data_IF_059489812159
#
_entry.id   IF_059489812159
#
_cell.length_a   1.000
_cell.length_b   1.000
_cell.length_c   1.000
_cell.angle_alpha   90.00
_cell.angle_beta   90.00
_cell.angle_gamma   90.00
#
_symmetry.space_group_name_H-M   'P 1'
#
loop_
_entity.id
_entity.type
_entity.pdbx_description
1 polymer ?
#
# COMPACT_ATOMS: atom_id res chain seq x y z
N UNK A 1 -0.13 9.05 -20.58
CA UNK A 1 -0.06 8.44 -19.17
C UNK A 1 0.58 9.58 -18.24
N UNK A 2 0.34 9.81 -16.99
CA UNK A 2 0.87 10.73 -16.20
C UNK A 2 2.65 11.02 -15.73
N UNK A 3 3.01 10.85 -16.81
CA UNK A 3 4.63 10.99 -17.08
C UNK A 3 5.56 12.04 -16.17
N UNK A 4 4.81 13.00 -15.22
CA UNK A 4 5.15 14.08 -14.50
C UNK A 4 6.16 12.86 -13.06
N UNK A 5 6.16 11.58 -12.63
CA UNK A 5 7.22 11.56 -12.09
C UNK A 5 8.13 10.48 -12.48
N UNK A 6 7.90 10.03 -13.98
CA UNK A 6 9.03 8.78 -14.48
C UNK A 6 8.96 7.80 -13.70
N UNK A 7 7.65 7.18 -13.22
CA UNK A 7 6.99 6.14 -13.20
C UNK A 7 5.57 6.05 -12.48
N UNK A 8 5.24 4.18 -12.79
CA UNK A 8 3.52 4.13 -12.93
C UNK A 8 2.81 3.95 -11.83
N UNK A 9 1.94 5.11 -11.04
CA UNK A 9 1.25 4.93 -9.93
C UNK A 9 0.22 4.13 -9.76
N UNK A 10 0.09 3.04 -8.42
CA UNK A 10 -0.69 1.99 -8.45
C UNK A 10 -2.37 2.92 -8.03
N UNK A 11 -3.53 2.33 -8.07
CA UNK A 11 -5.03 3.18 -7.86
C UNK A 11 -5.03 3.60 -6.18
N UNK A 12 -4.30 2.80 -5.66
CA UNK A 12 -3.94 3.70 -4.08
C UNK A 12 -3.10 4.46 -3.89
N UNK A 13 -1.94 4.60 -4.50
CA UNK A 13 -1.29 6.07 -4.79
C UNK A 13 -2.10 7.28 -5.18
N UNK A 14 -2.80 6.80 -6.27
CA UNK A 14 -4.04 7.99 -6.93
C UNK A 14 -4.86 8.53 -6.04
N UNK A 15 -5.50 7.63 -5.25
CA UNK A 15 -6.56 7.54 -4.23
C UNK A 15 -6.12 8.16 -3.43
N UNK A 16 -4.65 8.34 -2.98
CA UNK A 16 -4.12 8.94 -1.91
C UNK A 16 -3.15 10.40 -1.64
N UNK A 17 -3.57 10.49 -3.45
CA UNK A 17 -3.02 11.97 -3.75
C UNK A 17 -1.20 11.96 -3.19
N UNK A 18 -0.16 10.69 -3.54
CA UNK A 18 0.73 10.76 -3.37
C UNK A 18 1.44 11.70 -4.01
N UNK A 19 2.48 12.68 -4.09
CA UNK A 19 2.89 13.21 -4.58
C UNK A 19 4.93 13.04 -4.26
N UNK A 20 5.06 12.38 -2.99
CA UNK A 20 6.36 12.17 -2.73
C UNK A 20 6.42 10.79 -2.52
N UNK A 21 7.37 10.21 -3.27
CA UNK A 21 8.07 9.00 -3.40
C UNK A 21 9.43 8.81 -3.34
N UNK A 22 9.78 7.32 -2.37
CA UNK A 22 10.73 6.99 -1.97
C UNK A 22 10.98 5.65 -2.70
N UNK A 23 12.18 5.41 -3.63
CA UNK A 23 12.79 4.12 -4.00
C UNK A 23 13.61 3.86 -3.45
N UNK A 24 13.94 2.47 -2.53
CA UNK A 24 14.75 1.24 -2.70
C UNK A 24 15.49 1.32 -3.80
N UNK A 25 16.71 1.41 -3.58
CA UNK A 25 18.10 0.74 -4.32
C UNK A 25 18.39 -0.66 -4.16
N UNK A 26 18.09 -1.57 -5.06
CA UNK A 26 18.91 -2.78 -4.99
C UNK A 26 19.80 -3.00 -5.98
N UNK A 27 20.06 -4.01 -6.22
CA UNK A 27 21.51 -4.28 -6.62
C UNK A 27 21.40 -4.34 -8.68
N UNK A 28 19.87 -4.56 -8.99
CA UNK A 28 19.95 -4.61 -10.12
C UNK A 28 18.53 -4.01 -10.90
N UNK A 29 17.52 -3.18 -9.74
CA UNK A 29 16.49 -2.42 -9.71
C UNK A 29 16.24 -1.51 -8.72
N UNK A 30 15.45 -0.93 -8.61
CA UNK A 30 14.66 0.25 -7.90
C UNK A 30 13.20 0.09 -7.77
N UNK A 31 13.12 -0.18 -6.49
CA UNK A 31 11.65 -0.48 -6.21
C UNK A 31 10.95 0.63 -5.09
N UNK A 32 9.68 1.30 -5.95
CA UNK A 32 9.08 2.05 -5.23
C UNK A 32 8.84 1.46 -3.58
N UNK A 33 9.23 2.15 -2.77
CA UNK A 33 9.06 1.40 -1.42
C UNK A 33 7.62 2.38 -0.52
N UNK A 34 7.93 3.75 -0.48
CA UNK A 34 6.98 4.39 0.31
C UNK A 34 6.33 5.72 -1.17
N UNK A 35 5.28 5.94 -0.66
CA UNK A 35 4.67 7.00 -0.93
C UNK A 35 3.86 7.97 0.13
N UNK A 36 3.81 9.47 -0.01
CA UNK A 36 3.24 10.10 0.77
C UNK A 36 2.78 11.26 0.25
N UNK A 37 1.37 11.99 0.99
CA UNK A 37 1.11 13.27 0.15
C UNK A 37 1.25 14.42 0.97
N UNK A 38 2.44 14.68 0.77
CA UNK A 38 2.89 16.10 1.36
C UNK A 38 2.08 16.83 2.13
N UNK A 39 0.79 17.36 1.84
CA UNK A 39 -0.06 18.64 1.77
C UNK A 39 -0.67 18.00 3.56
N UNK A 40 -0.70 16.58 3.46
CA UNK A 40 -1.69 16.29 4.95
C UNK A 40 -0.55 15.66 5.77
N UNK A 41 0.40 14.79 5.63
CA UNK A 41 1.83 14.71 6.61
C UNK A 41 3.07 14.84 5.46
N UNK A 42 3.28 16.07 5.95
CA UNK A 42 4.37 17.07 6.17
C UNK A 42 5.88 16.06 6.74
N UNK A 43 6.63 15.82 5.71
CA UNK A 43 7.48 14.30 5.81
C UNK A 43 9.17 15.32 5.93
N UNK A 44 10.29 15.26 6.61
CA UNK A 44 11.39 15.77 7.01
C UNK A 44 12.36 14.28 6.76
N UNK A 45 13.75 14.84 6.92
CA UNK A 45 14.36 13.43 6.53
C UNK A 45 14.45 13.02 7.81
N UNK A 46 14.41 13.45 8.78
CA UNK A 46 14.53 13.03 10.03
C UNK A 46 12.98 12.58 10.71
N UNK A 47 11.76 12.64 10.56
CA UNK A 47 10.71 11.88 10.54
C UNK A 47 10.44 11.13 9.72
N UNK A 48 11.00 10.59 8.58
CA UNK A 48 11.24 9.77 7.44
C UNK A 48 12.36 8.49 8.44
N UNK A 49 13.10 8.93 8.71
CA UNK A 49 14.50 7.74 9.54
C UNK A 49 13.64 7.14 11.01
N UNK A 50 13.18 8.31 11.62
CA UNK A 50 12.72 7.34 12.62
C UNK A 50 11.10 6.38 12.38
N UNK A 51 10.48 6.82 11.33
CA UNK A 51 9.43 5.91 11.06
C UNK A 51 9.63 4.74 10.13
N UNK A 52 11.03 4.93 9.77
CA UNK A 52 11.06 3.45 8.92
C UNK A 52 11.98 2.66 10.15
N UNK A 53 12.45 3.04 11.20
CA UNK A 53 12.97 2.60 12.24
C UNK A 53 12.14 1.93 13.37
N UNK A 54 10.84 2.14 13.25
CA UNK A 54 9.70 1.80 13.68
C UNK A 54 8.55 0.98 12.33
N UNK A 55 8.76 1.27 11.62
CA UNK A 55 8.35 0.10 10.61
C UNK A 55 9.34 -1.15 10.70
N UNK A 56 10.10 -1.29 10.67
CA UNK A 56 11.26 -2.20 10.70
C UNK A 56 11.23 -2.90 11.59
N UNK A 57 11.07 -2.16 13.20
CA UNK A 57 11.18 -3.09 14.22
C UNK A 57 12.57 -3.46 14.84
N UNK A 58 13.10 -4.08 15.57
CA UNK A 58 14.37 -3.48 16.61
C UNK A 58 15.13 -4.52 15.62
N UNK A 59 15.09 -4.88 14.69
CA UNK A 59 16.02 -5.42 13.91
C UNK A 59 17.26 -4.00 13.34
N UNK A 60 18.66 -4.56 13.36
CA UNK A 60 19.78 -3.87 13.29
C UNK A 60 19.54 -2.67 12.67
N UNK A 61 19.54 -1.03 13.63
CA UNK A 61 19.22 0.01 12.37
C UNK A 61 19.80 0.51 11.91
N UNK A 62 19.57 -0.04 10.45
CA UNK A 62 20.07 0.05 9.40
C UNK A 62 20.56 1.54 8.78
N UNK A 63 21.41 1.78 8.90
CA UNK A 63 22.14 3.44 8.28
C UNK A 63 21.80 3.22 7.29
N UNK A 64 20.83 4.68 6.44
CA UNK A 64 20.51 5.02 5.39
C UNK A 64 20.51 6.65 5.26
N UNK A 65 20.85 6.88 3.99
CA UNK A 65 20.48 8.38 3.66
C UNK A 65 19.61 8.66 2.19
N UNK A 66 19.07 9.73 2.70
CA UNK A 66 18.27 9.79 1.62
C UNK A 66 18.55 10.77 0.46
N UNK A 67 18.52 11.01 -0.82
CA UNK A 67 18.81 12.13 -2.18
C UNK A 67 17.55 12.26 -3.14
N UNK A 68 17.21 13.56 -3.60
CA UNK A 68 16.57 13.51 -4.66
C UNK A 68 16.97 12.73 -6.18
N UNK A 69 16.30 12.30 -6.76
CA UNK A 69 16.68 11.07 -7.84
C UNK A 69 15.98 11.43 -9.42
N UNK A 70 16.50 11.16 -10.34
CA UNK A 70 15.73 11.22 -11.23
C UNK A 70 15.45 9.77 -11.32
N UNK A 71 14.26 8.84 -12.11
CA UNK A 71 13.45 8.04 -12.04
C UNK A 71 13.67 7.46 -13.90
N UNK A 72 14.00 6.75 -14.04
CA UNK A 72 13.93 5.80 -15.18
C UNK A 72 13.56 4.51 -15.47
N UNK A 73 12.91 3.84 -16.74
CA UNK A 73 12.56 3.03 -16.65
C UNK A 73 13.41 1.67 -16.78
N UNK A 74 13.11 0.65 -17.14
CA UNK A 74 14.19 -0.56 -16.78
C UNK A 74 13.59 -1.54 -16.80
N UNK A 75 12.76 -1.95 -17.53
CA UNK A 75 11.89 -2.37 -18.34
C UNK A 75 10.53 -2.84 -17.64
N UNK A 76 9.90 -3.75 -17.69
CA UNK A 76 8.39 -4.29 -17.49
C UNK A 76 8.09 -3.49 -16.06
N UNK A 77 7.44 -2.72 -15.66
CA UNK A 77 7.54 -2.50 -14.41
C UNK A 77 8.39 -1.76 -13.34
N UNK A 78 9.79 -1.95 -13.63
CA UNK A 78 10.90 -1.88 -13.44
C UNK A 78 11.78 -0.54 -13.45
N UNK A 79 12.26 0.04 -12.30
CA UNK A 79 12.77 1.73 -12.50
C UNK A 79 14.35 1.40 -12.11
N UNK A 80 15.67 2.07 -12.51
CA UNK A 80 16.26 2.63 -11.76
C UNK A 80 16.02 4.33 -11.44
N UNK A 81 16.71 4.39 -10.55
CA UNK A 81 17.01 5.74 -10.26
C UNK A 81 18.37 6.13 -10.01
N UNK A 82 18.78 7.45 -10.18
CA UNK A 82 19.77 8.05 -10.42
C UNK A 82 19.67 9.36 -9.13
N UNK A 83 20.73 9.66 -7.89
CA UNK A 83 20.84 10.65 -7.66
C UNK A 83 20.90 11.99 -8.64
N UNK A 84 20.32 13.10 -8.05
CA UNK A 84 19.66 14.32 -9.03
C UNK A 84 20.04 15.23 -8.42
N UNK A 85 20.34 14.97 -6.55
CA UNK A 85 20.61 16.07 -5.72
C UNK A 85 21.51 15.65 -4.93
N UNK A 86 21.73 16.62 -3.50
CA UNK A 86 22.71 15.83 -2.53
C UNK A 86 22.05 15.73 -1.82
N UNK A 87 22.94 14.86 -0.90
CA UNK A 87 22.48 13.69 0.19
C UNK A 87 21.77 14.65 1.21
N UNK A 88 20.63 14.44 1.45
CA UNK A 88 20.16 15.04 3.05
C UNK A 88 20.15 14.63 4.48
N UNK A 89 20.80 15.10 5.14
CA UNK A 89 21.41 14.82 6.40
C UNK A 89 19.86 14.34 7.23
N UNK A 90 20.39 12.61 7.93
CA UNK A 90 18.95 12.08 8.58
C UNK A 90 18.95 12.99 9.62
N UNK A 91 19.00 13.79 10.10
CA UNK A 91 18.53 14.68 11.12
C UNK A 91 18.07 15.38 10.76
N UNK A 92 18.09 15.95 9.34
CA UNK A 92 16.94 17.43 8.74
C UNK A 92 15.75 17.78 9.14
N UNK A 93 15.27 18.47 9.79
CA UNK A 93 14.09 18.93 10.10
C UNK A 93 13.23 19.87 9.15
N UNK A 94 13.52 20.08 7.82
CA UNK A 94 13.57 20.75 6.78
C UNK A 94 12.51 19.90 5.88
N UNK A 95 11.00 20.38 5.80
CA UNK A 95 10.06 19.26 5.28
C UNK A 95 10.95 19.57 3.85
N UNK A 96 10.66 18.16 3.80
CA UNK A 96 11.08 17.62 1.85
C UNK A 96 9.64 18.38 1.08
N UNK A 97 10.34 18.73 -0.41
CA UNK A 97 9.99 18.88 -1.37
C UNK A 97 9.35 17.57 -1.41
N UNK A 98 8.02 18.41 -2.65
CA UNK A 98 7.01 17.06 -3.46
C UNK A 98 8.17 16.48 -4.72
N UNK A 99 7.98 15.04 -4.89
CA UNK A 99 9.31 14.18 -5.94
C UNK A 99 9.99 13.05 -5.65
N UNK A 100 10.77 12.83 -6.13
CA UNK A 100 11.11 11.39 -5.75
C UNK A 100 12.86 11.09 -4.97
N UNK A 101 12.65 10.42 -4.28
CA UNK A 101 14.04 10.08 -3.79
C UNK A 101 14.26 9.11 -3.37
N UNK A 102 15.09 8.54 -3.54
CA UNK A 102 16.32 7.55 -3.24
C UNK A 102 16.53 7.03 -2.08
N UNK A 103 16.33 6.18 -1.48
CA UNK A 103 16.99 5.40 -0.34
C UNK A 103 17.97 4.31 -0.72
N UNK A 104 19.74 4.72 -0.11
CA UNK A 104 20.34 4.08 -0.65
C UNK A 104 21.33 3.82 1.16
N UNK A 105 21.99 2.70 1.16
CA UNK A 105 22.25 2.12 2.29
C UNK A 105 23.70 2.10 2.31
N UNK A 106 24.48 2.22 3.21
CA UNK A 106 25.97 2.45 3.52
C UNK A 106 26.71 1.22 2.88
N UNK A 107 27.70 1.59 1.70
CA UNK A 107 28.09 -0.15 1.12
C UNK A 107 28.82 -1.11 1.96
N UNK A 108 28.83 -0.83 3.03
CA UNK A 108 29.61 -1.76 4.44
C UNK A 108 28.25 -3.01 4.35
N UNK A 109 27.01 -2.48 4.20
CA UNK A 109 25.98 -3.47 4.53
C UNK A 109 25.64 -4.26 3.22
N UNK A 110 26.81 -4.45 2.29
CA UNK A 110 26.81 -5.64 1.30
C UNK A 110 26.85 -6.63 1.30
N UNK A 111 26.86 -7.64 2.50
CA UNK A 111 27.10 -9.04 2.92
C UNK A 111 26.22 -9.69 3.25
N UNK A 112 25.07 -9.34 4.15
CA UNK A 112 24.60 -10.30 4.80
C UNK A 112 22.72 -10.24 5.19
N UNK A 113 22.27 -9.25 4.28
CA UNK A 113 21.27 -8.72 4.27
C UNK A 113 20.70 -7.96 3.41
N UNK A 114 19.61 -8.30 2.23
CA UNK A 114 18.69 -7.42 1.41
C UNK A 114 17.66 -6.77 3.30
N UNK A 115 17.69 -5.69 3.28
CA UNK A 115 16.57 -5.28 4.04
C UNK A 115 15.76 -5.97 4.31
N UNK A 116 15.19 -6.46 5.41
CA UNK A 116 14.22 -7.34 5.85
C UNK A 116 12.54 -6.89 5.38
N UNK A 117 13.19 -5.78 5.23
CA UNK A 117 11.39 -4.82 4.93
C UNK A 117 11.35 -4.97 3.29
N UNK A 118 12.20 -5.99 2.27
CA UNK A 118 11.73 -6.03 1.14
C UNK A 118 11.26 -8.09 0.89
N UNK A 119 11.63 -8.36 1.89
CA UNK A 119 11.12 -9.90 2.44
C UNK A 119 9.14 -9.81 2.69
N UNK A 120 8.73 -8.73 3.92
CA UNK A 120 7.89 -9.02 3.93
C UNK A 120 6.75 -8.41 3.25
N UNK A 121 6.36 -8.98 2.35
CA UNK A 121 5.39 -9.01 0.96
C UNK A 121 4.28 -9.37 2.19
N UNK A 122 3.84 -8.73 3.25
CA UNK A 122 3.08 -8.36 4.26
C UNK A 122 1.95 -7.45 3.44
N UNK A 123 0.95 -7.87 2.91
CA UNK A 123 -0.22 -7.10 2.08
C UNK A 123 -0.98 -6.32 3.81
N UNK A 124 -0.12 -5.26 4.23
CA UNK A 124 -0.80 -4.81 5.22
C UNK A 124 -1.58 -3.63 4.45
N UNK A 125 -3.38 -3.97 5.00
CA UNK A 125 -4.21 -3.62 5.12
C UNK A 125 -4.83 -3.29 6.12
N UNK A 126 -5.71 -1.89 6.08
CA UNK A 126 -6.15 -0.92 6.78
C UNK A 126 -7.04 -2.25 8.02
N UNK A 127 -6.71 -1.94 9.42
CA UNK A 127 -7.55 -2.44 10.35
C UNK A 127 -8.69 -3.58 10.30
N UNK A 128 -9.95 -2.33 9.27
CA UNK A 128 -11.22 -2.56 8.90
C UNK A 128 -10.53 -3.48 7.83
N UNK A 129 -10.58 -3.60 6.95
CA UNK A 129 -10.01 -4.71 6.34
C UNK A 129 -9.24 -6.05 6.81
N UNK A 130 -8.47 -6.18 7.48
CA UNK A 130 -8.19 -6.55 7.89
C UNK A 130 -8.80 -7.61 8.64
N UNK A 131 -9.79 -6.93 9.65
CA UNK A 131 -10.58 -7.75 10.29
C UNK A 131 -11.75 -8.39 9.68
N UNK A 132 -12.30 -7.42 8.43
CA UNK A 132 -13.40 -8.33 7.69
C UNK A 132 -13.00 -9.87 6.91
N UNK A 133 -11.35 -9.89 6.97
CA UNK A 133 -10.60 -10.73 5.98
C UNK A 133 -10.32 -12.06 6.47
N UNK A 134 -9.79 -11.50 7.98
CA UNK A 134 -9.03 -12.55 8.70
C UNK A 134 -10.34 -13.39 9.75
N UNK A 135 -11.38 -12.30 9.84
CA UNK A 135 -12.87 -13.03 10.46
C UNK A 135 -14.13 -13.57 9.64
N UNK A 136 -14.15 -14.35 9.72
CA UNK A 136 -15.17 -15.15 8.69
C UNK A 136 -16.90 -14.27 9.14
N UNK A 137 -17.63 -14.18 8.37
CA UNK A 137 -18.94 -13.00 8.29
C UNK A 137 -19.67 -13.53 9.62
N UNK A 138 -19.12 -15.16 10.12
CA UNK A 138 -20.62 -15.77 10.62
C UNK A 138 -20.03 -15.11 12.44
N UNK A 139 -18.52 -15.18 12.49
CA UNK A 139 -17.70 -14.95 13.81
C UNK A 139 -17.39 -13.06 14.01
N UNK A 140 -17.51 -12.39 12.79
CA UNK A 140 -17.93 -11.01 13.41
C UNK A 140 -18.98 -10.32 13.87
N UNK A 141 -19.81 -10.88 14.29
CA UNK A 141 -21.22 -10.90 15.35
C UNK A 141 -20.35 -11.09 16.88
N UNK A 142 -18.88 -11.71 16.34
CA UNK A 142 -18.29 -12.37 17.79
C UNK A 142 -17.03 -10.89 18.27
N UNK A 143 -17.64 -9.72 17.31
CA UNK A 143 -17.07 -8.52 18.34
C UNK A 143 -16.62 -8.51 19.65
N UNK A 144 -15.90 -9.00 20.36
CA UNK A 144 -15.71 -8.64 21.82
C UNK A 144 -16.14 -7.50 22.10
N UNK A 145 -17.45 -7.16 22.83
CA UNK A 145 -17.76 -6.31 23.69
C UNK A 145 -17.10 -5.55 24.44
N UNK A 146 -16.25 -4.28 24.23
CA UNK A 146 -15.79 -3.36 25.57
C UNK A 146 -16.54 -3.93 26.65
N UNK A 147 -16.10 -4.53 27.64
CA UNK A 147 -16.55 -4.76 29.33
C UNK A 147 -17.52 -3.47 29.71
N UNK A 148 -18.67 -2.99 30.44
CA UNK A 148 -19.15 -1.84 31.16
C UNK A 148 -18.09 -1.54 31.72
N UNK A 149 -17.27 -2.48 33.00
CA UNK A 149 -15.72 -2.13 33.68
C UNK A 149 -14.74 -1.71 33.00
N UNK A 150 -14.43 -1.46 31.77
CA UNK A 150 -13.64 -1.26 31.46
C UNK A 150 -13.98 0.03 30.80
N UNK A 151 -15.04 0.10 30.18
CA UNK A 151 -15.75 1.58 29.19
C UNK A 151 -16.28 2.60 30.62
N UNK A 152 -16.58 2.14 31.99
CA UNK A 152 -16.70 3.34 32.90
C UNK A 152 -15.18 3.27 33.30
N UNK A 153 -14.60 2.80 33.28
CA UNK A 153 -13.01 2.84 33.77
C UNK A 153 -12.28 3.92 32.97
N UNK A 154 -11.90 3.59 31.48
CA UNK A 154 -11.63 4.79 30.44
C UNK A 154 -12.62 6.10 30.61
N UNK A 155 -13.69 6.20 30.45
CA UNK A 155 -14.84 7.36 30.67
C UNK A 155 -14.05 8.00 32.00
N UNK A 156 -13.98 7.32 32.82
CA UNK A 156 -13.49 8.29 34.14
C UNK A 156 -12.00 8.73 33.76
N UNK A 157 -10.98 7.92 33.44
CA UNK A 157 -9.75 8.36 33.22
C UNK A 157 -9.65 9.30 32.82
N UNK A 158 -10.35 9.33 31.23
CA UNK A 158 -10.35 10.61 30.22
C UNK A 158 -11.79 11.64 30.32
N UNK A 159 -12.15 11.67 31.56
CA UNK A 159 -13.52 12.63 32.15
C UNK A 159 -14.19 12.78 31.24
N UNK A 160 -14.81 11.74 30.74
CA UNK A 160 -15.70 11.39 29.23
C UNK A 160 -15.41 12.60 28.46
N UNK A 161 -14.31 12.72 28.12
CA UNK A 161 -13.68 13.30 26.83
C UNK A 161 -13.03 12.46 25.56
N UNK A 162 -13.00 13.33 24.33
CA UNK A 162 -12.39 12.66 23.21
C UNK A 162 -11.26 12.97 23.54
N UNK A 163 -10.23 11.93 23.50
CA UNK A 163 -8.71 12.11 23.77
C UNK A 163 -8.07 12.91 22.93
N UNK A 164 -8.59 13.01 21.30
CA UNK A 164 -8.19 13.62 20.48
C UNK A 164 -8.37 15.35 20.04
N UNK A 165 -9.96 15.73 20.82
CA UNK A 165 -10.31 17.18 20.35
C UNK A 165 -11.09 17.43 21.58
N UNK A 166 -10.74 17.44 23.01
CA UNK A 166 -10.87 17.56 24.57
C UNK A 166 -12.59 17.81 24.45
N UNK A 167 -13.22 17.30 23.21
CA UNK A 167 -14.38 17.27 23.70
C UNK A 167 -15.51 16.40 24.53
N UNK A 168 -16.38 16.91 24.88
CA UNK A 168 -16.78 15.54 25.96
C UNK A 168 -18.37 15.35 24.39
N UNK A 169 -18.78 15.63 23.44
CA UNK A 169 -19.82 15.46 22.68
C UNK A 169 -19.88 13.64 22.07
N UNK A 170 -20.62 13.13 21.76
CA UNK A 170 -20.92 11.84 21.26
C UNK A 170 -19.35 10.91 21.15
N UNK A 171 -18.99 10.96 22.50
CA UNK A 171 -17.79 10.13 22.78
C UNK A 171 -18.19 8.47 23.39
N UNK A 172 -17.53 7.75 22.62
CA UNK A 172 -17.37 6.11 23.30
C UNK A 172 -16.01 5.81 23.85
N UNK A 173 -16.35 4.64 24.36
CA UNK A 173 -14.70 4.13 24.70
C UNK A 173 -14.49 3.09 23.23
N UNK A 174 -13.51 2.76 23.03
CA UNK A 174 -12.79 2.48 21.47
C UNK A 174 -11.34 1.88 21.81
N UNK A 175 -11.20 0.68 21.01
CA UNK A 175 -9.99 0.19 21.07
C UNK A 175 -8.46 0.88 19.76
N UNK A 176 -7.12 1.21 20.99
CA UNK A 176 -6.21 1.77 20.01
C UNK A 176 -6.10 0.70 18.86
N UNK A 177 -6.04 -0.78 19.35
CA UNK A 177 -5.63 -1.65 19.05
C UNK A 177 -6.69 -2.92 18.84
N UNK A 178 -7.61 -3.69 17.99
CA UNK A 178 -8.50 -4.31 17.98
C UNK A 178 -7.66 -5.47 18.81
N UNK A 179 -8.20 -6.08 19.66
CA UNK A 179 -7.54 -7.36 20.17
C UNK A 179 -7.85 -8.27 19.39
N UNK A 180 -9.10 -8.73 18.25
CA UNK A 180 -8.67 -10.07 17.58
C UNK A 180 -8.20 -9.77 16.05
N UNK A 181 -7.34 -8.50 15.91
CA UNK A 181 -6.41 -8.16 14.55
C UNK A 181 -5.12 -7.81 15.18
N UNK A 182 -5.19 -8.36 16.25
CA UNK A 182 -3.68 -7.30 17.04
C UNK A 182 -2.53 -8.10 16.88
N UNK A 183 -2.50 -9.74 16.53
CA UNK A 183 -1.36 -10.24 15.48
C UNK A 183 -1.13 -9.90 14.53
N UNK A 184 -2.06 -8.66 13.43
CA UNK A 184 -1.22 -7.87 12.35
C UNK A 184 -0.14 -7.13 13.08
N UNK A 185 -0.11 -7.00 14.30
CA UNK A 185 0.70 -5.92 14.97
C UNK A 185 2.38 -6.28 14.97
N UNK A 186 2.58 -7.96 14.88
CA UNK A 186 3.65 -8.54 14.67
C UNK A 186 4.37 -8.56 13.56
N UNK A 187 5.92 -8.61 13.84
CA UNK A 187 7.16 -8.97 12.80
C UNK A 187 6.98 -10.58 12.28
N UNK A 188 6.16 -11.24 13.54
CA UNK A 188 7.01 -12.49 13.12
C UNK A 188 5.44 -13.74 12.15
N UNK A 189 4.58 -12.86 11.81
CA UNK A 189 3.38 -13.61 10.88
C UNK A 189 2.87 -15.05 11.39
N UNK A 190 3.23 -15.38 12.33
CA UNK A 190 2.41 -16.45 13.00
C UNK A 190 1.64 -16.33 13.81
N UNK A 191 0.27 -16.69 13.11
CA UNK A 191 -0.92 -16.98 13.50
C UNK A 191 -1.66 -17.91 14.80
N UNK A 192 -0.46 -18.50 14.99
CA UNK A 192 -0.68 -19.93 15.26
C UNK A 192 -0.26 -19.88 17.21
N UNK A 193 -1.15 -19.96 18.04
CA UNK A 193 -1.19 -19.74 19.24
C UNK A 193 -0.97 -17.69 19.63
N UNK A 194 -1.79 -17.29 18.64
CA UNK A 194 -2.21 -15.96 19.02
C UNK A 194 -2.85 -15.39 20.29
N UNK A 195 -2.31 -15.14 21.42
CA UNK A 195 -2.94 -14.85 22.62
C UNK A 195 -3.27 -13.29 22.84
N UNK A 196 -4.52 -12.89 22.37
CA UNK A 196 -4.78 -11.46 22.63
C UNK A 196 -5.24 -10.76 23.80
N UNK A 197 -5.06 -11.51 24.91
CA UNK A 197 -5.00 -11.18 26.61
C UNK A 197 -4.76 -9.65 26.53
N UNK A 198 -3.41 -9.94 26.02
CA UNK A 198 -2.53 -8.50 25.97
C UNK A 198 -3.02 -7.35 25.70
N UNK A 199 -4.08 -7.22 24.68
CA UNK A 199 -4.75 -6.11 24.17
C UNK A 199 -5.75 -6.01 25.03
N UNK A 200 -6.56 -6.80 25.65
CA UNK A 200 -8.10 -6.54 26.77
C UNK A 200 -7.51 -5.59 27.31
N UNK A 201 -7.07 -4.30 27.54
CA UNK A 201 -6.09 -4.36 28.82
C UNK A 201 -7.00 -2.69 28.56
N UNK A 202 -7.46 -1.67 29.81
CA UNK A 202 -7.45 -0.53 29.61
C UNK A 202 -6.89 0.57 29.37
N UNK A 203 -5.21 0.09 29.23
CA UNK A 203 -4.17 1.12 28.28
C UNK A 203 -4.55 1.05 26.66
N UNK A 204 -5.57 -0.26 25.89
CA UNK A 204 -5.46 -0.44 24.76
C UNK A 204 -6.96 0.55 24.11
N UNK A 205 -7.27 1.41 25.53
CA UNK A 205 -8.71 2.12 25.09
C UNK A 205 -8.58 3.48 25.76
N UNK A 206 -9.40 4.48 24.56
CA UNK A 206 -9.48 5.70 24.52
C UNK A 206 -10.73 6.10 24.84
N UNK A 207 -11.33 7.28 25.24
CA UNK A 207 -12.55 8.21 24.92
C UNK A 207 -12.49 8.86 23.90
N UNK A 208 -13.00 8.42 22.69
CA UNK A 208 -13.18 9.12 21.58
C UNK A 208 -14.45 9.23 21.09
N UNK A 209 -14.64 10.38 20.28
CA UNK A 209 -15.73 10.63 19.12
C UNK A 209 -16.16 9.43 18.15
N UNK A 210 -17.23 9.15 18.61
CA UNK A 210 -17.97 8.01 17.32
C UNK A 210 -17.52 8.69 16.16
N UNK A 211 -17.21 9.70 15.52
CA UNK A 211 -17.05 9.63 14.02
C UNK A 211 -15.47 9.33 13.91
N UNK A 212 -14.70 9.81 15.06
CA UNK A 212 -12.85 9.19 14.65
C UNK A 212 -12.74 7.53 14.80
N UNK A 213 -13.71 7.00 15.41
CA UNK A 213 -13.56 5.62 15.66
C UNK A 213 -12.87 4.89 14.16
N UNK A 214 -14.50 5.15 13.52
CA UNK A 214 -14.23 4.34 12.26
C UNK A 214 -12.55 4.77 11.27
N UNK A 215 -12.37 6.22 11.17
CA UNK A 215 -11.28 7.24 10.50
C UNK A 215 -9.95 6.32 11.53
N UNK A 216 -9.75 5.79 12.88
CA UNK A 216 -8.57 5.28 13.46
C UNK A 216 -8.41 3.76 13.12
N UNK A 217 -9.24 2.98 13.12
CA UNK A 217 -9.61 1.74 12.32
C UNK A 217 -9.31 1.60 10.81
N UNK A 218 -9.49 2.63 10.46
CA UNK A 218 -9.07 2.30 8.48
C UNK A 218 -8.03 2.54 8.70
N UNK A 219 -7.11 3.44 9.36
CA UNK A 219 -5.54 3.87 9.56
C UNK A 219 -6.01 5.28 8.74
N UNK A 220 -6.34 6.24 8.75
CA UNK A 220 -6.92 7.52 8.38
C UNK A 220 -5.90 8.25 8.86
N UNK A 221 -5.81 8.46 10.35
CA UNK A 221 -4.65 9.20 11.37
C UNK A 221 -3.98 8.35 12.20
N UNK A 222 -2.77 8.73 12.45
CA UNK A 222 -2.31 7.97 14.20
C UNK A 222 -1.63 8.79 14.76
N UNK A 223 -1.38 8.36 15.95
CA UNK A 223 -0.34 9.10 16.81
C UNK A 223 1.19 9.17 16.64
N UNK A 224 1.98 9.95 16.35
CA UNK A 224 3.47 9.44 16.73
C UNK A 224 3.79 9.66 18.12
N UNK A 225 3.59 9.40 19.13
CA UNK A 225 4.25 9.65 20.48
C UNK A 225 5.41 10.07 20.59
N UNK A 226 6.43 9.36 19.58
CA UNK A 226 7.77 9.95 19.79
C UNK A 226 8.45 11.48 19.07
N UNK A 227 7.21 11.83 18.46
CA UNK A 227 7.06 13.36 18.02
C UNK A 227 6.25 14.23 18.59
N UNK A 228 6.27 14.33 19.89
CA UNK A 228 5.33 15.00 20.85
C UNK A 228 3.86 14.91 20.74
N UNK A 229 3.81 13.32 20.63
CA UNK A 229 2.24 12.86 20.20
C UNK A 229 1.80 13.63 18.97
N UNK A 230 2.39 14.11 17.62
CA UNK A 230 1.93 14.70 16.95
C UNK A 230 0.87 13.77 16.37
N UNK A 231 0.14 14.17 15.72
CA UNK A 231 -1.08 13.61 14.87
C UNK A 231 -0.79 13.54 13.24
N UNK A 232 -0.24 12.14 12.99
CA UNK A 232 -0.20 12.20 11.20
C UNK A 232 -1.64 11.82 10.65
N UNK A 233 -1.68 12.49 9.83
CA UNK A 233 -2.77 12.85 8.76
C UNK A 233 -2.68 12.00 7.55
N UNK A 234 -3.05 10.94 7.15
CA UNK A 234 -2.66 9.80 5.93
C UNK A 234 -4.39 10.64 4.06
N UNK A 235 -5.30 10.45 5.13
CA UNK A 235 -6.35 10.49 4.09
C UNK A 235 -7.11 12.10 4.21
N UNK A 236 -7.72 12.87 3.72
CA UNK A 236 -8.55 13.52 4.16
C UNK A 236 -10.16 12.71 4.56
N UNK A 237 -10.12 13.58 5.49
CA UNK A 237 -11.60 13.34 7.10
C UNK A 237 -12.41 13.88 6.69
N UNK A 238 -13.68 14.04 6.27
CA UNK A 238 -14.62 14.88 6.70
C UNK A 238 -15.41 14.74 7.87
N UNK A 239 -14.44 15.71 8.91
CA UNK A 239 -15.19 15.99 10.33
C UNK A 239 -15.61 17.21 10.74
N UNK A 240 -16.32 16.89 11.21
CA UNK A 240 -17.15 18.01 11.90
C UNK A 240 -16.19 19.78 12.62
N UNK A 241 -15.33 18.92 13.77
CA UNK A 241 -14.63 19.49 13.92
C UNK A 241 -12.83 19.05 13.45
N UNK A 242 -11.92 19.74 12.96
CA UNK A 242 -10.79 19.32 12.63
C UNK A 242 -9.74 18.54 13.90
N UNK A 243 -8.99 17.76 13.47
CA UNK A 243 -7.99 17.06 14.70
C UNK A 243 -7.23 18.37 15.04
N UNK A 244 -6.70 18.51 16.13
CA UNK A 244 -5.19 19.40 16.37
C UNK A 244 -4.23 18.73 15.58
N UNK A 245 -2.96 19.63 15.52
CA UNK A 245 -1.79 18.80 15.05
C UNK A 245 -0.95 18.10 16.32
N UNK A 246 -1.28 17.95 17.34
CA UNK A 246 -0.32 17.14 18.09
C UNK A 246 -2.01 16.92 19.45
N UNK A 247 -1.43 15.62 20.30
CA UNK A 247 -2.74 15.04 21.24
C UNK A 247 -2.51 16.79 22.73
N UNK A 248 -3.75 16.66 23.35
CA UNK A 248 -3.65 17.39 24.38
C UNK A 248 -2.72 17.26 25.15
N UNK A 249 -1.78 17.89 25.63
CA UNK A 249 -0.96 17.55 26.87
C UNK A 249 -1.82 17.41 28.19
N UNK A 250 -2.68 18.20 28.26
CA UNK A 250 -3.14 18.43 29.73
C UNK A 250 -4.36 16.77 30.03
N UNK A 251 -4.37 15.98 28.85
CA UNK A 251 -5.19 14.88 29.53
C UNK A 251 -3.96 14.13 29.55
N UNK A 252 -3.16 14.23 30.38
CA UNK A 252 -2.16 13.02 31.66
C UNK A 252 -2.00 11.84 30.77
N UNK A 253 -1.01 11.89 30.00
CA UNK A 253 -0.38 10.89 29.02
C UNK A 253 -0.61 9.18 30.44
N UNK A 254 -0.97 8.46 30.15
CA UNK A 254 -0.82 6.78 30.22
C UNK A 254 0.01 6.30 30.08
N UNK A 255 1.10 5.77 30.19
CA UNK A 255 2.89 5.52 29.52
C UNK A 255 2.68 4.04 29.05
N UNK A 256 1.48 3.46 29.73
CA UNK A 256 1.14 1.86 29.35
C UNK A 256 -0.14 2.52 27.70
N UNK A 257 -0.73 3.31 27.53
CA UNK A 257 -1.19 3.51 26.89
C UNK A 257 -0.30 4.24 25.25
N UNK A 258 0.52 4.75 25.56
CA UNK A 258 1.65 4.80 24.40
C UNK A 258 2.57 3.85 23.71
N UNK A 259 2.44 2.69 24.72
CA UNK A 259 2.66 0.94 24.07
C UNK A 259 1.94 0.86 22.62
N UNK A 260 0.57 1.30 23.09
CA UNK A 260 -0.55 0.37 21.77
C UNK A 260 -0.37 1.72 20.59
N UNK A 261 -0.58 3.41 20.96
CA UNK A 261 -0.18 4.06 20.34
C UNK A 261 0.97 4.21 19.63
N UNK A 262 2.08 3.24 19.71
CA UNK A 262 3.33 3.28 19.14
C UNK A 262 3.19 2.27 18.03
N UNK A 263 2.12 1.18 18.90
CA UNK A 263 2.08 0.09 18.12
C UNK A 263 1.20 -0.01 16.96
N UNK A 264 -0.12 1.18 17.03
CA UNK A 264 -1.11 1.67 16.01
C UNK A 264 0.32 2.87 15.32
N UNK A 265 1.12 3.19 15.82
CA UNK A 265 1.98 3.86 14.58
C UNK A 265 2.01 3.36 13.47
N UNK A 266 3.14 2.18 14.07
CA UNK A 266 3.81 1.36 13.18
C UNK A 266 3.28 1.02 12.53
N UNK A 267 1.96 0.24 12.75
CA UNK A 267 0.91 -0.29 11.65
C UNK A 267 0.31 0.62 10.78
N UNK A 268 0.06 1.62 10.83
CA UNK A 268 -0.66 3.07 10.29
C UNK A 268 0.40 3.31 9.36
N UNK A 269 1.62 2.98 9.35
CA UNK A 269 2.44 3.80 8.40
C UNK A 269 2.82 3.03 7.64
N UNK A 270 2.95 1.68 8.03
CA UNK A 270 2.74 0.47 6.99
C UNK A 270 1.94 0.58 5.99
N UNK A 271 0.44 0.74 6.72
CA UNK A 271 -0.59 1.01 5.78
C UNK A 271 -0.73 1.99 4.68
N UNK A 272 -0.28 3.12 5.68
CA UNK A 272 -0.13 4.11 4.17
C UNK A 272 0.57 4.72 3.54
N UNK A 273 2.01 4.30 4.06
CA UNK A 273 2.74 4.73 3.48
C UNK A 273 3.65 3.77 2.41
N UNK A 274 3.59 2.49 2.39
CA UNK A 274 3.81 1.39 1.58
C UNK A 274 3.36 1.30 0.74
N UNK A 275 3.96 0.86 -0.28
CA UNK A 275 3.37 0.16 -1.63
C UNK A 275 3.49 1.81 -2.47
N UNK A 276 2.89 1.22 -3.80
CA UNK A 276 2.11 2.94 -4.59
C UNK A 276 2.89 2.39 -5.95
N UNK A 277 3.44 1.41 -6.64
CA UNK A 277 4.07 1.33 -7.36
C UNK A 277 2.62 0.24 -8.01
N UNK A 278 2.61 0.42 -9.64
CA UNK A 278 1.54 -0.39 -10.21
C UNK A 278 2.03 -2.10 -10.09
N UNK A 279 3.68 -2.11 -10.01
CA UNK A 279 3.96 -3.20 -10.14
C UNK A 279 3.22 -4.77 -8.78
N UNK A 280 2.43 -3.72 -7.76
CA UNK A 280 2.72 -4.37 -7.08
C UNK A 280 1.00 -5.05 -6.81
N UNK A 281 0.21 -4.41 -8.05
CA UNK A 281 -0.98 -5.29 -8.60
C UNK A 281 -0.60 -5.98 -9.75
N UNK A 282 0.50 -6.36 -10.20
CA UNK A 282 0.71 -7.02 -11.39
C UNK A 282 1.52 -8.29 -10.69
N UNK A 283 1.10 -9.23 -9.96
CA UNK A 283 2.75 -10.97 -10.07
C UNK A 283 3.09 -10.91 -10.65
N UNK A 284 4.64 -11.03 -10.53
CA UNK A 284 5.55 -11.75 -11.50
C UNK A 284 4.71 -12.89 -12.24
N UNK A 285 4.08 -13.56 -12.21
CA UNK A 285 3.40 -14.66 -12.68
C UNK A 285 2.08 -13.42 -13.49
N UNK A 286 0.85 -12.78 -13.18
CA UNK A 286 0.39 -11.84 -13.97
C UNK A 286 1.00 -11.46 -15.35
N UNK A 287 2.47 -10.62 -15.06
CA UNK A 287 3.58 -10.36 -15.85
C UNK A 287 3.48 -11.09 -17.16
N UNK A 288 3.83 -12.60 -16.40
CA UNK A 288 4.64 -13.52 -17.45
C UNK A 288 3.50 -14.03 -18.37
N UNK A 289 2.08 -14.03 -17.51
CA UNK A 289 1.26 -15.10 -18.73
C UNK A 289 0.48 -13.77 -19.37
N UNK A 290 0.48 -12.86 -19.23
CA UNK A 290 0.51 -11.20 -20.32
C UNK A 290 1.22 -11.25 -21.27
N UNK A 291 2.29 -11.56 -21.28
CA UNK A 291 3.39 -11.52 -21.58
C UNK A 291 3.20 -12.49 -23.08
N UNK A 292 3.17 -13.93 -22.27
CA UNK A 292 2.70 -15.08 -23.16
C UNK A 292 1.85 -15.19 -24.02
N UNK A 293 0.41 -14.45 -23.29
CA UNK A 293 -0.88 -14.59 -23.99
C UNK A 293 -0.89 -13.47 -25.35
N UNK A 294 0.44 -12.08 -24.95
CA UNK A 294 0.57 -11.14 -26.58
C UNK A 294 1.36 -11.99 -27.14
N UNK A 295 1.85 -13.10 -27.14
CA UNK A 295 2.98 -13.41 -27.70
C UNK A 295 4.47 -13.02 -27.78
N UNK A 296 4.56 -12.83 -26.89
CA UNK A 296 5.90 -11.90 -26.40
C UNK A 296 6.81 -12.56 -25.58
N UNK A 297 7.94 -13.52 -26.09
CA UNK A 297 8.53 -14.61 -24.78
C UNK A 297 9.46 -13.82 -24.86
N UNK A 298 9.72 -14.05 -22.93
CA UNK A 298 10.72 -13.94 -22.24
C UNK A 298 12.13 -14.24 -23.11
N UNK A 299 12.87 -13.28 -22.77
CA UNK A 299 14.42 -12.69 -23.74
C UNK A 299 14.92 -14.15 -23.85
N UNK A 300 15.24 -14.56 -25.05
CA UNK A 300 16.06 -15.74 -25.49
C UNK A 300 15.37 -17.25 -25.08
N UNK A 301 13.74 -17.38 -25.29
CA UNK A 301 13.17 -18.38 -26.24
C UNK A 301 12.82 -17.88 -27.26
N UNK A 302 13.77 -18.51 -28.72
CA UNK A 302 13.74 -18.41 -30.04
C UNK A 302 12.52 -19.33 -30.20
N UNK A 303 11.57 -19.76 -29.95
CA UNK A 303 9.86 -20.21 -30.31
C UNK A 303 9.28 -19.77 -31.43
N UNK A 304 10.07 -20.62 -32.84
CA UNK A 304 9.84 -19.93 -34.23
C UNK A 304 8.00 -19.74 -34.60
N UNK A 305 7.33 -20.79 -33.67
CA UNK A 305 6.15 -20.88 -34.18
C UNK A 305 4.96 -19.88 -32.85
N UNK A 306 6.08 -19.12 -32.35
CA UNK A 306 5.14 -18.45 -31.68
C UNK A 306 4.52 -17.23 -32.70
N UNK A 307 3.61 -16.73 -33.14
CA UNK A 307 3.36 -15.43 -33.48
C UNK A 307 2.85 -14.64 -32.28
N UNK A 308 3.36 -13.04 -32.73
CA UNK A 308 2.70 -11.67 -31.80
C UNK A 308 1.87 -11.60 -32.32
N UNK A 309 0.45 -11.34 -30.93
CA UNK A 309 -0.93 -10.70 -31.14
C UNK A 309 -0.83 -9.15 -31.81
N UNK A 310 -1.58 -9.06 -32.90
CA UNK A 310 -1.94 -7.71 -33.73
C UNK A 310 -2.29 -6.56 -32.54
N UNK A 311 -1.63 -5.96 -32.72
CA UNK A 311 -1.27 -4.57 -32.04
C UNK A 311 -2.22 -3.78 -31.51
N UNK A 312 -3.81 -4.01 -32.51
CA UNK A 312 -4.93 -3.52 -32.19
C UNK A 312 -5.74 -4.36 -31.55
N UNK A 313 -5.04 -5.52 -31.03
CA UNK A 313 -5.66 -6.27 -29.94
C UNK A 313 -5.95 -5.33 -28.23
N UNK A 314 -7.12 -5.29 -27.64
CA UNK A 314 -7.66 -4.67 -26.51
C UNK A 314 -6.36 -4.65 -25.55
N UNK A 315 -5.86 -5.89 -25.97
CA UNK A 315 -4.72 -6.07 -24.02
C UNK A 315 -3.85 -5.68 -24.02
N UNK A 316 -3.07 -5.30 -25.61
CA UNK A 316 -2.23 -3.52 -25.47
C UNK A 316 -2.35 -2.71 -25.14
N UNK A 317 -3.56 -2.43 -24.84
CA UNK A 317 -4.31 -1.09 -24.78
C UNK A 317 -4.03 -0.96 -22.49
N UNK A 318 -4.14 -1.80 -22.35
CA UNK A 318 -4.03 -2.08 -20.78
C UNK A 318 -2.88 -1.45 -20.17
N UNK A 319 -2.51 -1.05 -19.16
CA UNK A 319 -1.56 -0.96 -18.44
C UNK A 319 -0.37 -1.62 -18.70
N UNK A 320 -0.54 -3.10 -18.37
CA UNK A 320 0.70 -3.98 -18.50
C UNK A 320 0.90 -4.36 -19.99
N UNK A 321 0.07 -4.39 -20.88
CA UNK A 321 0.03 -4.40 -22.26
C UNK A 321 0.89 -3.15 -22.78
N UNK A 322 0.67 -1.87 -21.99
CA UNK A 322 1.40 -0.52 -22.79
C UNK A 322 2.96 -1.16 -22.41
N UNK A 323 3.22 -1.53 -20.93
CA UNK A 323 4.62 -1.68 -20.44
C UNK A 323 5.49 -2.49 -21.23
N UNK A 324 4.52 -4.01 -21.64
CA UNK A 324 5.00 -4.74 -21.95
C UNK A 324 5.54 -4.33 -23.62
N UNK A 325 5.17 -4.00 -24.63
CA UNK A 325 5.48 -3.13 -25.15
C UNK A 325 6.69 -2.07 -25.21
N UNK A 326 6.03 -1.05 -24.42
CA UNK A 326 7.33 -0.37 -24.27
C UNK A 326 8.85 -1.14 -24.26
N UNK A 327 9.21 -2.12 -23.61
CA UNK A 327 9.96 -3.04 -23.21
C UNK A 327 10.51 -3.66 -24.57
N UNK A 328 9.57 -4.26 -25.00
CA UNK A 328 10.04 -4.93 -26.55
C UNK A 328 10.67 -4.10 -27.81
N UNK A 329 9.63 -2.60 -27.67
CA UNK A 329 10.69 -1.80 -28.50
C UNK A 329 11.91 -1.26 -27.99
N UNK A 330 12.16 -0.81 -26.44
CA UNK A 330 13.80 -1.02 -26.02
C UNK A 330 14.46 -1.64 -26.69
N UNK A 331 14.32 -3.04 -26.10
CA UNK A 331 15.24 -4.52 -26.21
C UNK A 331 15.52 -4.18 -27.90
N UNK A 332 14.29 -4.48 -28.96
CA UNK A 332 14.92 -4.33 -30.01
C UNK A 332 15.67 -3.34 -30.63
N UNK A 333 15.36 -1.94 -30.02
CA UNK A 333 16.39 -0.86 -30.43
C UNK A 333 17.89 -1.01 -29.88
N UNK A 334 17.98 -1.91 -28.59
CA UNK A 334 19.56 -2.03 -27.95
C UNK A 334 20.14 -2.79 -28.56
N UNK A 335 19.67 -3.60 -29.05
CA UNK A 335 20.43 -4.96 -30.00
C UNK A 335 20.34 -4.63 -31.30
N UNK A 336 20.71 -3.36 -31.75
CA UNK A 336 20.80 -3.02 -33.08
C UNK A 336 19.90 -3.90 -33.98
N UNK A 337 19.01 -4.21 -33.89
CA UNK A 337 18.10 -4.88 -35.10
C UNK A 337 17.22 -3.59 -35.56
N UNK A 338 17.81 -3.31 -36.50
CA UNK A 338 17.28 -2.24 -37.55
C UNK A 338 16.04 -2.91 -37.93
N UNK A 339 15.25 -2.25 -37.63
CA UNK A 339 13.45 -2.16 -37.84
C UNK A 339 13.22 -2.87 -39.57
N UNK A 340 14.08 -3.85 -39.98
CA UNK A 340 14.14 -4.48 -41.59
C UNK A 340 13.11 -5.53 -41.36
N UNK A 341 12.17 -5.62 -42.03
CA UNK A 341 10.93 -6.33 -42.04
C UNK A 341 10.04 -7.03 -41.27
N UNK A 342 9.27 -6.30 -40.49
CA UNK A 342 8.49 -6.37 -40.05
C UNK A 342 7.26 -5.91 -41.07
N UNK A 343 6.91 -7.02 -41.82
CA UNK A 343 5.47 -7.30 -42.69
C UNK A 343 4.56 -7.89 -41.91
N UNK A 344 3.36 -6.73 -40.73
CA UNK A 344 2.46 -7.65 -40.36
C UNK A 344 1.65 -8.11 -41.80
N UNK A 345 1.06 -9.23 -40.63
CA UNK A 345 0.19 -9.97 -42.25
C UNK A 345 -0.75 -9.30 -42.96
N UNK A 346 -0.34 -8.74 -43.95
CA UNK A 346 -1.72 -8.76 -44.98
C UNK A 346 -2.60 -9.68 -44.91
N UNK A 347 -3.46 -10.27 -44.91
CA UNK A 347 -4.73 -10.77 -45.65
C UNK A 347 -4.55 -11.46 -46.44
N UNK A 348 -3.72 -12.87 -46.36
CA UNK A 348 -3.76 -13.89 -47.70
C UNK A 348 -4.53 -14.84 -47.45
N UNK A 349 -5.63 -14.93 -47.61
CA UNK A 349 -6.79 -15.83 -47.99
C UNK A 349 -5.71 -17.30 -48.80
N UNK A 350 -6.07 -18.20 -48.21
CA UNK A 350 -5.04 -19.58 -48.91
C UNK A 350 -6.37 -20.98 -48.17
N UNK A 351 -6.69 -21.65 -48.68
CA UNK A 351 -7.34 -22.57 -48.42
C UNK A 351 -6.72 -23.81 -47.71
N UNK A 352 -7.11 -25.05 -47.02
CA UNK A 352 -7.02 -25.86 -46.17
C UNK A 352 -6.54 -27.05 -46.46
N UNK A 353 -5.38 -27.64 -45.81
CA UNK A 353 -4.84 -29.38 -46.27
C UNK A 353 -4.66 -29.94 -44.96
N UNK A 354 -5.82 -31.29 -44.48
CA UNK A 354 -6.20 -32.18 -43.51
C UNK A 354 -4.76 -32.38 -42.94
N UNK A 355 -4.94 -32.12 -41.42
CA UNK A 355 -4.05 -33.10 -40.84
C UNK A 355 -4.83 -34.23 -39.70
N UNK A 356 -4.32 -35.47 -39.47
CA UNK A 356 -4.98 -36.48 -38.53
C UNK A 356 -3.38 -37.06 -37.61
N UNK A 357 -4.67 -37.97 -36.76
CA UNK A 357 -3.65 -37.12 -35.44
C UNK A 357 -2.80 -38.10 -34.60
N UNK A 358 -2.22 -37.50 -33.43
CA UNK A 358 -1.35 -38.12 -32.51
C UNK A 358 -0.78 -36.70 -31.96
N UNK A 359 -0.92 -36.47 -30.07
CA UNK A 359 -1.59 -37.66 -29.31
C UNK A 359 -1.51 -37.18 -28.01
N UNK A 360 -2.73 -37.62 -27.39
CA UNK A 360 -3.48 -37.00 -26.03
C UNK A 360 -2.58 -37.34 -24.68
N UNK A 361 -1.80 -35.85 -24.16
CA UNK A 361 -1.42 -36.27 -22.61
C UNK A 361 -2.13 -34.88 -21.95
N UNK A 362 -1.97 -35.37 -20.88
CA UNK A 362 -2.79 -34.34 -19.57
C UNK A 362 -3.38 -33.01 -19.82
N UNK A 363 -4.49 -33.86 -18.87
CA UNK A 363 -5.34 -32.99 -18.29
C UNK A 363 -5.03 -32.71 -16.84
N UNK A 364 -5.95 -31.55 -16.48
CA UNK A 364 -6.03 -30.58 -15.07
C UNK A 364 -4.89 -29.33 -15.34
N UNK A 365 -5.63 -27.91 -15.31
CA UNK A 365 -6.46 -27.72 -14.40
C UNK A 365 -6.88 -26.22 -15.41
N UNK A 366 -8.32 -26.00 -15.45
CA UNK A 366 -9.39 -24.86 -14.88
C UNK A 366 -8.79 -23.46 -14.88
N UNK A 367 -8.31 -22.36 -15.46
CA UNK A 367 -8.07 -21.07 -15.45
C UNK A 367 -9.55 -20.88 -14.68
N UNK A 368 -9.77 -19.90 -13.54
CA UNK A 368 -11.05 -19.51 -13.26
C UNK A 368 -11.41 -18.06 -13.66
N UNK A 369 -12.75 -18.05 -13.72
CA UNK A 369 -13.51 -17.06 -14.36
C UNK A 369 -13.84 -15.65 -13.79
N UNK A 370 -12.94 -15.75 -12.85
CA UNK A 370 -12.64 -13.56 -11.95
C UNK A 370 -11.67 -12.72 -12.64
N UNK A 371 -11.37 -13.73 -13.60
CA UNK A 371 -10.14 -12.29 -13.66
C UNK A 371 -11.00 -11.15 -14.64
N UNK A 372 -12.70 -10.89 -14.69
CA UNK A 372 -13.41 -9.78 -15.19
C UNK A 372 -13.03 -8.44 -13.90
N UNK A 373 -12.42 -8.05 -13.50
CA UNK A 373 -12.29 -6.39 -12.83
C UNK A 373 -12.60 -5.86 -13.74
N UNK A 374 -13.30 -5.45 -14.44
CA UNK A 374 -13.58 -4.51 -15.32
C UNK A 374 -14.77 -3.71 -14.20
N UNK A 375 -14.27 -2.26 -13.77
CA UNK A 375 -15.67 -1.38 -13.31
C UNK A 375 -16.38 -1.55 -12.19
N UNK A 376 -15.40 -1.23 -11.05
CA UNK A 376 -16.19 -0.74 -10.38
C UNK A 376 -17.29 0.90 -10.86
N UNK A 377 -18.52 1.06 -10.67
CA UNK A 377 -19.09 2.25 -10.93
C UNK A 377 -19.33 3.10 -9.28
N UNK A 378 -18.40 4.18 -10.03
CA UNK A 378 -18.82 5.17 -8.15
C UNK A 378 -20.29 5.78 -9.05
N UNK A 379 -20.98 6.11 -8.10
CA UNK A 379 -22.41 6.66 -8.39
C UNK A 379 -23.60 6.09 -8.46
N UNK A 380 -24.15 5.80 -6.96
CA UNK A 380 -25.13 5.59 -7.02
C UNK A 380 -25.69 6.11 -5.37
N UNK A 381 -25.83 7.81 -5.22
CA UNK A 381 -26.61 8.94 -4.22
C UNK A 381 -27.71 8.28 -4.71
N UNK A 382 -28.84 7.25 -3.91
CA UNK A 382 -30.02 7.36 -4.06
C UNK A 382 -30.74 8.48 -3.03
N UNK A 383 -31.22 9.31 -3.40
CA UNK A 383 -31.98 10.35 -2.45
C UNK A 383 -33.46 9.61 -2.07
N UNK A 384 -33.32 9.52 -0.87
CA UNK A 384 -34.40 9.16 0.00
C UNK A 384 -35.25 10.58 0.33
N UNK A 385 -36.33 10.45 -0.41
CA UNK A 385 -37.80 11.31 -0.40
C UNK A 385 -38.57 10.97 0.61
N UNK A 386 -38.63 11.61 1.79
CA UNK A 386 -39.36 11.41 2.97
C UNK A 386 -41.17 11.38 2.50
N UNK A 387 -41.82 10.69 2.39
CA UNK A 387 -43.22 10.66 2.62
C UNK A 387 -44.26 11.84 3.65
N UNK A 388 -45.05 12.45 2.83
CA UNK A 388 -45.88 13.49 3.53
C UNK A 388 -46.48 12.72 4.68
N UNK A 389 -46.77 13.37 6.03
CA UNK A 389 -47.76 13.01 6.66
C UNK A 389 -49.19 13.69 5.79
N UNK A 390 -50.26 12.54 5.86
CA UNK A 390 -51.63 12.61 5.88
C UNK A 390 -52.45 12.33 6.88
N UNK A 391 -53.43 13.13 7.32
CA UNK A 391 -54.52 12.74 8.02
C UNK A 391 -55.68 11.93 7.83
N UNK A 392 -55.48 11.02 9.22
CA UNK A 392 -56.97 10.53 9.04
C UNK A 392 -56.98 10.33 10.61
#
# INVERSE_FOLDING_TARGET
MNDAYGHILSPKSTKYERDTFFFVTLHQASQLYLGVNQKLTPVTSAALHRWVDLMTGTFEKQEFFICPVTVHSAGIMSYFVRPSGPVIEPDSRERLAPGNYGWYFNRECTSRGFPTLSYVRQRHCPFEIAFRTAIPESERAIREPISPALEESVATRDGNRCRFTDSGDDVVAAWIIEPDISWETRDSGQMQDWDKTPFIDRANLLTMRKELVFHLLSNDFTVDVDDDYRILVFRPMDLQHPLPTHLPLHLHHDAAADHFLRLHCRYSLSVALRGGDIGHHYSDWAVLAAMDELGVDYIGSDNPDRTMVPLSDERWQTVLGKEILANLLETRAGMGLDALSWSGPESSASSPVPVSPAGDVSAWLPVPPWLELEKVPVEAEQSSEAPAANNG
#
